data_IF_608042426922
#
_entry.id   IF_608042426922
#
_cell.length_a   1.000
_cell.length_b   1.000
_cell.length_c   1.000
_cell.angle_alpha   90.00
_cell.angle_beta   90.00
_cell.angle_gamma   90.00
#
_symmetry.space_group_name_H-M   'P 1'
#
loop_
_entity.id
_entity.type
_entity.pdbx_description
1 polymer ?
#
# COMPACT_ATOMS: atom_id res chain seq x y z
N UNK A 1 17.90 1.01 4.72
CA UNK A 1 17.73 -0.82 4.67
C UNK A 1 16.93 -0.56 3.89
N UNK A 2 16.54 -1.21 2.34
CA UNK A 2 14.89 -1.20 2.06
C UNK A 2 14.42 -2.15 2.70
N UNK A 3 13.00 -2.04 3.71
CA UNK A 3 12.31 -2.81 3.96
C UNK A 3 11.26 -3.10 2.98
N UNK A 4 11.60 -4.34 1.87
CA UNK A 4 10.45 -5.11 1.09
C UNK A 4 9.40 -5.65 1.74
N UNK A 5 8.19 -5.20 1.68
CA UNK A 5 6.99 -5.88 1.87
C UNK A 5 5.94 -6.05 0.89
N UNK A 6 6.52 -7.79 0.40
CA UNK A 6 5.87 -8.50 -0.84
C UNK A 6 4.19 -8.63 -0.37
N UNK A 7 2.98 -8.46 -0.82
CA UNK A 7 1.85 -8.37 -0.92
C UNK A 7 1.44 -9.32 -1.59
N UNK A 8 0.43 -10.33 -1.84
CA UNK A 8 0.53 -11.31 -2.80
C UNK A 8 -1.24 -11.09 -2.67
N UNK A 9 -1.70 -11.09 -2.94
CA UNK A 9 -2.97 -11.18 -2.68
C UNK A 9 -3.88 -11.80 -4.23
N UNK A 10 -3.83 -12.91 -4.41
CA UNK A 10 -4.54 -13.38 -5.27
C UNK A 10 -3.52 -14.52 -6.32
N UNK A 11 -2.54 -15.02 -5.83
CA UNK A 11 -1.63 -16.28 -6.75
C UNK A 11 -1.09 -15.88 -7.73
N UNK A 12 -1.37 -14.73 -8.49
CA UNK A 12 -0.26 -13.87 -9.52
C UNK A 12 0.19 -13.00 -9.39
N UNK A 13 1.40 -12.26 -9.97
CA UNK A 13 2.01 -10.70 -9.54
C UNK A 13 1.48 -10.12 -11.15
N UNK A 14 0.11 -9.70 -11.06
CA UNK A 14 -0.14 -8.73 -11.87
C UNK A 14 0.52 -7.44 -11.88
N UNK A 15 0.59 -6.97 -11.00
CA UNK A 15 0.98 -5.37 -11.11
C UNK A 15 2.14 -5.03 -9.68
N UNK A 16 3.04 -4.60 -9.91
CA UNK A 16 3.98 -4.53 -8.77
C UNK A 16 4.41 -3.14 -8.77
N UNK A 17 4.03 -2.45 -7.20
CA UNK A 17 4.53 -1.08 -7.12
C UNK A 17 5.41 -0.55 -6.02
N UNK A 18 6.33 0.17 -6.27
CA UNK A 18 7.06 1.17 -5.52
C UNK A 18 6.15 2.31 -4.98
N UNK A 19 5.64 1.96 -3.57
CA UNK A 19 5.41 2.84 -2.41
C UNK A 19 6.31 3.71 -1.84
N UNK A 20 6.37 5.24 -1.94
CA UNK A 20 7.36 5.84 -1.62
C UNK A 20 6.52 7.19 -0.74
N UNK A 21 6.64 6.81 1.04
CA UNK A 21 6.61 7.97 1.73
C UNK A 21 7.87 9.40 1.73
N UNK A 22 7.20 10.27 1.80
CA UNK A 22 8.48 11.45 1.85
C UNK A 22 8.71 11.51 3.25
N UNK A 23 10.29 11.79 2.97
CA UNK A 23 11.17 11.81 4.20
C UNK A 23 11.03 12.53 5.48
N UNK A 24 11.53 11.82 6.42
CA UNK A 24 10.71 12.49 7.97
C UNK A 24 10.96 13.89 8.34
N UNK A 25 12.37 14.32 7.89
CA UNK A 25 12.49 15.66 7.07
C UNK A 25 11.63 16.92 7.04
N UNK A 26 10.54 16.25 5.89
CA UNK A 26 9.30 17.02 5.50
C UNK A 26 8.11 16.37 6.71
N UNK A 27 7.62 15.44 7.11
CA UNK A 27 7.06 14.73 7.59
C UNK A 27 6.99 15.88 9.24
N UNK A 28 7.81 16.42 10.00
CA UNK A 28 7.72 16.51 10.89
C UNK A 28 7.08 18.28 11.13
N UNK A 29 7.03 18.89 9.60
CA UNK A 29 6.41 20.08 9.74
C UNK A 29 4.83 19.53 9.24
N UNK A 30 4.48 18.27 9.34
CA UNK A 30 3.21 18.07 8.69
C UNK A 30 2.16 17.74 10.25
N UNK A 31 1.13 18.26 10.40
CA UNK A 31 0.44 18.35 11.30
C UNK A 31 -0.44 16.94 11.40
N UNK A 32 -0.57 16.17 12.62
CA UNK A 32 -1.68 14.79 12.66
C UNK A 32 -2.91 14.70 12.20
N UNK A 33 -3.58 16.26 11.51
CA UNK A 33 -4.61 15.75 10.68
C UNK A 33 -4.33 15.88 9.16
N UNK A 34 -3.04 16.33 8.92
CA UNK A 34 -2.60 15.75 7.75
C UNK A 34 -2.81 15.35 6.56
N UNK A 35 -3.02 15.12 5.50
CA UNK A 35 -3.08 13.75 4.49
C UNK A 35 -1.56 13.09 4.08
N UNK A 36 -1.86 11.64 4.28
CA UNK A 36 -0.58 10.92 4.19
C UNK A 36 -0.61 11.18 2.64
N UNK A 37 0.67 12.12 2.86
CA UNK A 37 1.66 12.00 1.44
C UNK A 37 2.30 10.96 1.07
N UNK A 38 2.24 10.25 -0.44
CA UNK A 38 3.10 9.18 -1.09
C UNK A 38 2.86 9.56 -2.42
N UNK A 39 4.17 8.52 -3.20
CA UNK A 39 4.15 8.53 -4.30
C UNK A 39 4.38 7.50 -4.94
N UNK A 40 3.66 6.76 -5.86
CA UNK A 40 3.86 5.42 -6.07
C UNK A 40 4.74 5.23 -7.56
N UNK A 41 5.16 4.29 -7.82
CA UNK A 41 6.43 4.04 -8.77
C UNK A 41 5.85 2.66 -9.50
N UNK A 42 4.90 2.41 -10.54
CA UNK A 42 5.01 0.84 -10.98
C UNK A 42 6.65 0.70 -11.55
N UNK A 43 6.67 -0.54 -10.94
CA UNK A 43 8.02 -1.52 -11.19
C UNK A 43 7.59 -2.16 -12.56
N UNK A 44 6.32 -3.16 -12.55
CA UNK A 44 5.99 -4.48 -12.84
C UNK A 44 4.78 -3.90 -13.40
N UNK A 45 4.17 -4.78 -14.73
CA UNK A 45 2.99 -5.02 -15.16
C UNK A 45 2.30 -3.81 -15.50
N UNK A 46 0.84 -3.72 -15.75
CA UNK A 46 0.08 -2.70 -16.57
C UNK A 46 -0.27 -2.10 -15.42
N UNK A 47 -0.73 -0.85 -15.79
CA UNK A 47 -1.84 -0.21 -14.80
C UNK A 47 -3.20 -1.09 -14.94
N UNK A 48 -3.52 -1.25 -13.73
CA UNK A 48 -4.70 -1.85 -13.01
C UNK A 48 -5.76 -1.00 -12.44
N UNK A 49 -6.65 -1.24 -12.86
CA UNK A 49 -8.33 0.00 -12.37
C UNK A 49 -8.21 -0.79 -10.90
N UNK A 50 -8.46 0.05 -9.84
CA UNK A 50 -8.46 -0.72 -8.73
C UNK A 50 -7.14 -0.73 -7.92
N UNK A 51 -6.35 -0.59 -8.53
CA UNK A 51 -4.49 -0.41 -7.31
C UNK A 51 -4.84 0.53 -6.47
N UNK A 52 -4.40 1.75 -7.87
CA UNK A 52 -4.66 2.79 -6.68
C UNK A 52 -5.83 3.00 -5.96
N UNK A 53 -6.88 2.62 -5.70
CA UNK A 53 -7.83 2.37 -4.38
C UNK A 53 -7.39 1.56 -3.56
N UNK A 54 -6.55 0.24 -3.85
CA UNK A 54 -6.06 -0.53 -2.58
C UNK A 54 -4.82 -0.06 -2.37
N UNK A 55 -3.89 0.41 -2.90
CA UNK A 55 -3.12 1.58 -2.47
C UNK A 55 -3.04 2.38 -1.37
N UNK A 56 -3.76 3.29 -1.61
CA UNK A 56 -4.21 4.43 -0.76
C UNK A 56 -4.94 4.18 0.20
N UNK A 57 -5.62 2.73 0.21
CA UNK A 57 -6.31 2.38 1.37
C UNK A 57 -5.25 1.73 2.13
N UNK A 58 -4.14 1.00 1.90
CA UNK A 58 -2.83 0.34 2.76
C UNK A 58 -2.05 1.15 2.98
N UNK A 59 -1.65 2.60 2.35
CA UNK A 59 -1.21 3.68 2.63
C UNK A 59 -1.75 4.04 4.39
N UNK A 60 -3.21 4.78 3.35
CA UNK A 60 -3.71 5.14 5.12
C UNK A 60 -3.77 4.36 6.54
N UNK A 61 -4.13 3.15 6.36
CA UNK A 61 -3.52 1.97 7.06
C UNK A 61 -2.04 1.95 7.85
N UNK A 62 -1.05 1.85 6.88
CA UNK A 62 0.17 1.73 7.32
C UNK A 62 0.49 2.91 8.31
N UNK A 63 0.23 3.84 7.53
CA UNK A 63 0.40 5.49 8.03
C UNK A 63 -0.55 5.57 9.65
N UNK A 64 -1.38 5.02 9.77
CA UNK A 64 -2.21 5.05 11.19
C UNK A 64 -1.58 4.35 12.07
N UNK A 65 -0.82 2.89 11.80
CA UNK A 65 -0.11 1.90 12.49
C UNK A 65 1.40 2.82 12.97
N UNK A 66 1.78 3.95 12.70
CA UNK A 66 3.44 4.86 12.70
C UNK A 66 3.74 4.21 11.32
N UNK A 67 3.79 3.14 10.44
CA UNK A 67 4.70 2.43 9.56
C UNK A 67 4.48 3.29 8.61
N UNK A 68 5.60 4.81 7.93
CA UNK A 68 5.70 5.23 6.90
C UNK A 68 7.18 5.09 6.82
N UNK A 69 7.07 3.57 5.83
CA UNK A 69 8.19 3.17 5.61
C UNK A 69 8.08 2.86 3.93
N UNK A 70 8.95 3.19 3.13
CA UNK A 70 9.04 2.73 1.72
C UNK A 70 8.88 1.11 1.52
N UNK A 71 7.86 0.40 0.76
CA UNK A 71 7.42 -0.56 0.53
C UNK A 71 6.88 -1.10 -0.87
N UNK A 72 7.42 -2.25 -1.32
CA UNK A 72 7.01 -2.93 -2.40
C UNK A 72 5.61 -3.63 -2.58
N UNK A 73 4.90 -2.95 -3.37
CA UNK A 73 3.72 -3.78 -3.21
C UNK A 73 3.46 -4.88 -4.56
N UNK A 74 2.91 -6.13 -4.54
CA UNK A 74 2.43 -6.72 -5.92
C UNK A 74 0.24 -7.23 -5.70
N UNK A 75 0.16 -7.06 -6.70
CA UNK A 75 -0.97 -6.73 -6.74
C UNK A 75 -1.32 -7.80 -8.05
N UNK A 76 -2.25 -8.73 -7.57
CA UNK A 76 -2.77 -9.45 -8.84
C UNK A 76 -4.52 -9.46 -9.05
N UNK A 77 -4.52 -7.84 -9.46
CA UNK A 77 -6.30 -7.74 -9.87
C UNK A 77 -6.77 -8.14 -10.99
N UNK A 78 -7.42 -8.62 -11.61
CA UNK A 78 -8.58 -8.96 -12.86
C UNK A 78 -9.52 -8.34 -12.30
N UNK A 79 -9.82 -7.28 -12.70
CA UNK A 79 -10.94 -6.46 -12.85
C UNK A 79 -11.96 -6.34 -11.55
N UNK A 80 -11.17 -6.10 -10.49
CA UNK A 80 -11.41 -6.01 -8.93
C UNK A 80 -12.44 -5.25 -8.04
N UNK A 81 -13.87 -5.33 -7.87
CA UNK A 81 -14.61 -4.72 -6.74
C UNK A 81 -14.42 -4.31 -6.12
N UNK A 82 -15.08 -3.05 -5.42
CA UNK A 82 -14.52 -2.75 -4.02
C UNK A 82 -14.84 -3.61 -3.35
N UNK A 83 -15.41 -4.56 -3.16
CA UNK A 83 -15.78 -5.58 -2.10
C UNK A 83 -14.14 -6.71 -2.12
N UNK A 84 -14.02 -7.13 -3.50
CA UNK A 84 -12.55 -7.65 -3.11
C UNK A 84 -11.64 -7.15 -2.35
N UNK A 85 -11.39 -5.53 -2.40
CA UNK A 85 -10.40 -4.70 -2.03
C UNK A 85 -10.32 -4.37 -0.51
N UNK A 86 -11.74 -4.30 0.03
CA UNK A 86 -12.22 -4.37 1.43
C UNK A 86 -12.08 -6.17 1.98
N UNK A 87 -12.12 -7.24 0.99
CA UNK A 87 -11.53 -8.44 2.07
C UNK A 87 -10.71 -8.26 1.82
N UNK A 88 -9.30 -7.99 1.03
CA UNK A 88 -7.95 -7.77 1.47
C UNK A 88 -7.67 -6.88 2.32
N UNK A 89 -8.31 -5.60 2.32
CA UNK A 89 -7.81 -4.59 3.79
C UNK A 89 -8.40 -5.44 4.98
N UNK A 90 -9.51 -6.08 5.24
CA UNK A 90 -9.91 -7.09 6.11
C UNK A 90 -8.66 -7.99 6.34
N UNK A 91 -8.44 -8.57 5.58
CA UNK A 91 -7.72 -10.00 5.93
C UNK A 91 -5.76 -9.36 6.58
N UNK A 92 -5.38 -7.83 5.88
CA UNK A 92 -4.30 -7.40 6.33
C UNK A 92 -4.52 -7.18 7.69
N UNK A 93 -5.54 -6.38 8.10
CA UNK A 93 -5.70 -6.06 9.40
C UNK A 93 -5.71 -7.11 10.50
N UNK A 94 -6.49 -8.75 9.72
CA UNK A 94 -6.14 -9.72 10.63
C UNK A 94 -5.02 -10.47 10.74
N UNK A 95 -4.34 -10.20 9.43
CA UNK A 95 -2.76 -10.75 9.29
C UNK A 95 -1.63 -10.20 9.79
N UNK A 96 -2.39 -8.86 10.65
CA UNK A 96 -0.71 -7.57 10.99
C UNK A 96 -0.63 -8.24 12.79
N UNK A 97 -1.47 -9.13 12.95
CA UNK A 97 -1.20 -9.33 14.34
C UNK A 97 0.18 -10.31 14.57
N UNK A 98 1.30 -9.57 14.22
CA UNK A 98 2.56 -9.92 14.88
C UNK A 98 3.57 -9.56 14.27
N UNK A 99 3.89 -8.43 14.10
CA UNK A 99 5.71 -7.64 14.02
C UNK A 99 5.87 -6.61 14.76
#
# INVERSE_FOLDING_TARGET
MLSSQIFCVLGRIGQVVEVIFPEAIVAESLSTQQRVEYDTKLLLGSDEAGADLFIRRLVLYLASLGRRRRLIVSIGFDGVSTEEIAAAMQQLEKGFKGF
#
